data_IF_348035815198
#
_entry.id   IF_348035815198
#
_cell.length_a   1.000
_cell.length_b   1.000
_cell.length_c   1.000
_cell.angle_alpha   90.00
_cell.angle_beta   90.00
_cell.angle_gamma   90.00
#
_symmetry.space_group_name_H-M   'P 1'
#
loop_
_entity.id
_entity.type
_entity.pdbx_description
1 polymer ?
#
# COMPACT_ATOMS: atom_id res chain seq x y z
N UNK A 1 21.41 -2.98 13.93
CA UNK A 1 20.21 -2.92 15.41
C UNK A 1 21.12 -1.34 16.45
N UNK A 2 22.17 -1.33 16.31
CA UNK A 2 22.38 -0.13 17.66
C UNK A 2 22.35 1.51 16.41
N UNK A 3 22.42 1.14 15.29
CA UNK A 3 22.24 2.36 14.67
C UNK A 3 20.51 2.70 15.05
N UNK A 4 19.25 1.94 14.73
CA UNK A 4 18.11 1.81 14.60
C UNK A 4 17.80 2.15 16.00
N UNK A 5 18.58 1.90 17.09
CA UNK A 5 18.05 2.46 18.44
C UNK A 5 18.68 3.83 18.65
N UNK A 6 19.88 4.17 18.14
CA UNK A 6 20.24 5.75 18.14
C UNK A 6 18.74 6.65 17.77
N UNK A 7 18.37 5.90 15.91
CA UNK A 7 17.30 6.63 15.39
C UNK A 7 16.04 6.96 16.00
N UNK A 8 15.40 5.67 16.69
CA UNK A 8 14.55 5.33 17.66
C UNK A 8 14.02 6.59 18.84
N UNK A 9 15.50 6.69 19.34
CA UNK A 9 15.34 7.86 20.98
C UNK A 9 15.78 9.24 20.14
N UNK A 10 16.20 9.38 19.05
CA UNK A 10 16.07 10.69 18.33
C UNK A 10 14.89 11.36 17.65
N UNK A 11 14.05 10.36 17.94
CA UNK A 11 13.06 11.14 17.13
C UNK A 11 11.51 10.24 17.09
N UNK A 12 11.61 9.95 18.97
CA UNK A 12 10.55 9.31 19.48
C UNK A 12 9.13 9.29 18.86
N UNK A 13 8.64 10.41 18.86
CA UNK A 13 7.16 10.69 18.36
C UNK A 13 7.36 10.38 16.51
N UNK A 14 7.96 11.49 15.97
CA UNK A 14 7.99 10.65 14.55
C UNK A 14 7.72 9.19 14.14
N UNK A 15 8.70 8.56 15.19
CA UNK A 15 8.08 7.28 15.11
C UNK A 15 7.03 6.34 15.37
N UNK A 16 6.67 7.23 16.52
CA UNK A 16 5.01 6.61 17.15
C UNK A 16 4.10 6.87 16.16
N UNK A 17 3.88 8.43 15.56
CA UNK A 17 3.02 8.77 14.75
C UNK A 17 3.24 8.35 13.32
N UNK A 18 4.10 8.43 12.77
CA UNK A 18 4.01 7.68 11.44
C UNK A 18 3.89 6.28 11.37
N UNK A 19 5.15 5.54 12.44
CA UNK A 19 4.72 3.81 12.41
C UNK A 19 3.11 3.64 12.80
N UNK A 20 2.44 4.31 13.93
CA UNK A 20 0.55 4.09 13.92
C UNK A 20 0.10 4.74 12.68
N UNK A 21 0.36 5.41 11.65
CA UNK A 21 -0.31 5.90 10.82
C UNK A 21 -0.16 4.70 9.33
N UNK A 22 1.16 4.24 9.42
CA UNK A 22 1.80 3.52 8.35
C UNK A 22 1.16 1.84 8.56
N UNK A 23 1.20 1.34 9.83
CA UNK A 23 1.31 0.41 10.45
C UNK A 23 -0.58 0.04 11.17
N UNK A 24 -0.79 1.08 12.12
CA UNK A 24 -1.71 0.86 12.60
C UNK A 24 -3.24 0.91 12.25
N UNK A 25 -3.35 2.65 11.78
CA UNK A 25 -3.97 2.73 10.71
C UNK A 25 -4.39 2.36 9.04
N UNK A 26 -3.41 1.70 8.99
CA UNK A 26 -3.85 0.69 7.77
C UNK A 26 -4.47 -0.06 8.21
N UNK A 27 -3.24 -1.23 9.19
CA UNK A 27 -4.69 -2.84 9.31
C UNK A 27 -5.72 -2.65 9.85
N UNK A 28 -5.66 -1.54 11.08
CA UNK A 28 -6.86 -1.84 11.88
C UNK A 28 -7.87 -1.80 11.02
N UNK A 29 -8.62 -0.80 10.56
CA UNK A 29 -9.72 0.02 9.63
C UNK A 29 -9.84 -1.41 8.21
N UNK A 30 -8.52 -2.10 7.86
CA UNK A 30 -8.56 -2.85 6.60
C UNK A 30 -9.17 -4.25 7.48
N UNK A 31 -8.63 -4.79 8.10
CA UNK A 31 -8.94 -6.23 9.18
C UNK A 31 -10.72 -5.71 9.75
N UNK A 32 -10.95 -5.04 9.98
CA UNK A 32 -12.40 -4.25 10.92
C UNK A 32 -13.06 -4.00 9.22
N UNK A 33 -13.09 -3.74 8.38
CA UNK A 33 -13.77 -3.79 7.07
C UNK A 33 -14.26 -5.46 6.53
N UNK A 34 -12.98 -6.54 6.60
CA UNK A 34 -13.08 -7.35 6.22
C UNK A 34 -14.02 -8.11 7.04
N UNK A 35 -13.89 -7.69 8.13
CA UNK A 35 -15.17 -8.52 9.14
C UNK A 35 -16.93 -8.20 8.30
N UNK A 36 -16.95 -6.99 7.74
CA UNK A 36 -18.22 -6.83 7.29
C UNK A 36 -18.67 -7.07 6.17
N UNK A 37 -17.84 -7.13 4.95
CA UNK A 37 -17.93 -6.85 3.69
C UNK A 37 -16.77 -8.11 3.21
N UNK A 38 -17.49 -8.29 2.01
CA UNK A 38 -16.61 -9.94 1.28
C UNK A 38 -15.24 -9.20 0.59
N UNK A 39 -14.22 -10.30 0.92
CA UNK A 39 -12.93 -9.88 0.37
C UNK A 39 -12.58 -9.50 -0.63
N UNK A 40 -13.62 -9.27 -2.35
CA UNK A 40 -13.27 -8.69 -2.97
C UNK A 40 -14.52 -7.25 -2.67
N UNK A 41 -14.83 -6.93 -2.43
CA UNK A 41 -15.04 -5.40 -1.87
C UNK A 41 -13.85 -4.87 -1.29
N UNK A 42 -13.29 -5.45 0.06
CA UNK A 42 -12.16 -5.16 0.51
C UNK A 42 -10.77 -4.95 0.07
N UNK A 43 -10.53 -5.70 -0.83
CA UNK A 43 -9.46 -6.16 -1.84
C UNK A 43 -9.91 -4.78 -3.02
N UNK A 44 -10.69 -4.64 -3.57
CA UNK A 44 -11.25 -4.01 -4.68
C UNK A 44 -10.81 -2.43 -4.22
N UNK A 45 -11.45 -2.26 -2.83
CA UNK A 45 -11.92 -1.10 -2.41
C UNK A 45 -10.42 -0.42 -2.17
N UNK A 46 -9.42 -0.89 -1.83
CA UNK A 46 -8.21 -1.29 -1.38
C UNK A 46 -7.23 -0.84 -2.27
N UNK A 47 -7.43 -0.67 -3.70
CA UNK A 47 -6.70 -0.70 -4.75
C UNK A 47 -6.48 1.00 -5.02
N UNK A 48 -7.60 1.88 -4.43
CA UNK A 48 -7.63 3.07 -4.24
C UNK A 48 -6.05 3.77 -3.74
N UNK A 49 -5.68 3.05 -2.93
CA UNK A 49 -4.46 3.18 -2.20
C UNK A 49 -2.97 3.64 -3.41
N UNK A 50 -3.26 3.12 -4.86
CA UNK A 50 -2.54 3.55 -5.94
C UNK A 50 -2.73 5.18 -6.73
N UNK A 51 -3.73 5.39 -6.02
CA UNK A 51 -4.08 6.80 -6.26
C UNK A 51 -4.13 7.90 -5.07
N UNK A 52 -4.25 7.06 -4.23
CA UNK A 52 -4.04 8.17 -2.83
C UNK A 52 -2.31 8.32 -2.59
N UNK A 53 -1.41 7.51 -3.18
CA UNK A 53 -0.21 7.42 -3.07
C UNK A 53 0.10 8.81 -4.03
N UNK A 54 -0.50 8.52 -4.73
CA UNK A 54 -0.38 9.44 -6.03
C UNK A 54 -0.38 11.38 -5.72
N UNK A 55 -2.26 11.23 -5.65
CA UNK A 55 -2.27 12.27 -4.76
C UNK A 55 -1.88 13.00 -3.15
N UNK A 56 -1.04 12.12 -2.53
CA UNK A 56 0.13 13.02 -1.47
C UNK A 56 1.12 13.31 -1.63
N UNK A 57 1.69 13.58 -2.77
CA UNK A 57 2.76 13.64 -3.60
C UNK A 57 2.89 15.23 -2.92
N UNK A 58 2.01 16.45 -3.11
CA UNK A 58 2.61 17.50 -2.22
C UNK A 58 2.23 17.95 -0.72
N UNK A 59 2.39 16.46 -0.13
CA UNK A 59 2.31 16.44 1.25
C UNK A 59 3.79 16.45 1.58
N UNK A 60 5.14 16.01 0.20
CA UNK A 60 6.32 15.71 0.26
C UNK A 60 7.43 16.92 0.06
N UNK A 61 8.54 16.74 0.03
CA UNK A 61 9.45 18.06 0.24
C UNK A 61 10.66 17.44 -0.30
N UNK A 62 11.43 17.99 -1.07
CA UNK A 62 12.52 17.88 -1.76
C UNK A 62 13.51 19.08 -1.59
N UNK A 63 14.44 18.94 -1.53
CA UNK A 63 15.83 20.04 -1.65
C UNK A 63 16.64 19.87 -2.53
N UNK A 64 15.99 21.18 -3.38
CA UNK A 64 16.86 21.36 -4.88
C UNK A 64 17.54 22.60 -4.83
N UNK A 65 18.86 22.45 -5.11
CA UNK A 65 19.75 23.95 -5.10
C UNK A 65 19.56 24.40 -3.84
N UNK A 66 19.09 23.85 -2.64
CA UNK A 66 19.62 24.96 -1.13
C UNK A 66 17.97 25.00 -1.01
N UNK A 67 17.13 25.08 -1.65
CA UNK A 67 15.70 25.77 -1.28
C UNK A 67 14.53 24.34 -1.29
N UNK A 68 13.91 24.67 -0.53
CA UNK A 68 12.86 23.70 -0.06
C UNK A 68 11.26 23.62 -1.16
N UNK A 69 11.23 22.57 -2.06
CA UNK A 69 10.50 22.30 -3.05
C UNK A 69 9.35 21.28 -2.64
N UNK A 70 7.97 21.44 -2.37
CA UNK A 70 7.09 20.75 -2.75
C UNK A 70 6.87 19.65 -3.97
N UNK A 71 6.80 18.70 -3.99
CA UNK A 71 6.39 17.69 -5.05
C UNK A 71 5.24 17.99 -5.53
N UNK A 72 5.27 17.85 -6.53
CA UNK A 72 4.14 18.20 -7.84
C UNK A 72 2.86 16.74 -7.84
N UNK A 73 1.60 16.47 -7.86
CA UNK A 73 1.14 15.28 -8.46
C UNK A 73 1.63 15.18 -10.11
N UNK A 74 2.35 14.25 -10.07
CA UNK A 74 2.96 13.23 -11.29
C UNK A 74 1.08 13.02 -12.20
N UNK A 75 0.86 13.91 -13.14
CA UNK A 75 -0.85 14.08 -13.64
C UNK A 75 -0.63 12.76 -14.70
N UNK A 76 0.23 12.46 -15.30
CA UNK A 76 0.41 11.23 -15.81
C UNK A 76 0.45 9.61 -15.48
N UNK A 77 1.18 9.49 -14.48
CA UNK A 77 0.47 8.64 -13.50
C UNK A 77 -0.52 8.72 -12.72
N UNK A 78 -1.20 9.65 -12.10
CA UNK A 78 -2.37 9.80 -11.83
C UNK A 78 -3.52 9.15 -12.89
N UNK A 79 -3.60 9.69 -14.19
CA UNK A 79 -4.12 9.07 -15.19
C UNK A 79 -3.94 7.71 -15.72
N UNK A 80 -3.02 7.40 -15.57
CA UNK A 80 -2.83 5.52 -15.48
C UNK A 80 -3.43 4.84 -14.62
N UNK A 81 -3.16 5.15 -12.78
CA UNK A 81 -3.70 4.99 -11.76
C UNK A 81 -5.29 4.82 -12.06
N UNK A 82 -5.39 6.15 -12.33
CA UNK A 82 -7.21 6.27 -12.68
C UNK A 82 -8.07 5.03 -14.03
N UNK A 83 -7.18 4.44 -14.45
CA UNK A 83 -7.53 3.57 -15.81
C UNK A 83 -7.69 2.32 -15.35
N UNK A 84 -6.31 2.07 -14.27
CA UNK A 84 -6.04 0.96 -13.50
C UNK A 84 -7.67 1.07 -12.91
N UNK A 85 -8.01 1.49 -11.69
CA UNK A 85 -9.32 1.62 -11.24
C UNK A 85 -10.46 1.23 -11.59
N UNK A 86 -10.55 1.78 -12.93
CA UNK A 86 -11.87 1.52 -13.86
C UNK A 86 -11.60 -0.01 -14.27
N UNK A 87 -10.75 -0.78 -14.69
CA UNK A 87 -10.76 -1.86 -14.51
C UNK A 87 -11.02 -2.80 -13.27
N UNK A 88 -10.34 -2.56 -12.53
CA UNK A 88 -10.69 -2.92 -10.61
C UNK A 88 -12.40 -2.73 -10.37
N UNK A 89 -13.27 -1.86 -10.67
CA UNK A 89 -14.32 -1.59 -10.48
C UNK A 89 -15.20 -2.47 -11.60
N UNK A 90 -14.91 -2.59 -12.82
CA UNK A 90 -15.19 -3.55 -13.86
C UNK A 90 -15.67 -4.75 -13.21
N UNK A 91 -14.52 -5.33 -12.82
CA UNK A 91 -14.33 -6.57 -12.21
C UNK A 91 -14.84 -6.82 -10.97
N UNK A 92 -15.99 -5.75 -10.23
CA UNK A 92 -16.55 -5.79 -9.11
C UNK A 92 -18.17 -5.49 -8.97
N UNK A 93 -18.33 -5.24 -10.79
CA UNK A 93 -20.25 -4.61 -11.02
C UNK A 93 -20.83 -5.74 -10.72
N UNK A 94 -20.35 -7.06 -11.00
CA UNK A 94 -21.54 -8.51 -11.14
C UNK A 94 -21.73 -8.72 -9.90
N UNK A 95 -21.00 -8.34 -8.69
CA UNK A 95 -21.04 -8.95 -7.27
C UNK A 95 -22.10 -7.39 -6.34
N UNK A 96 -21.53 -6.21 -7.39
CA UNK A 96 -22.18 -5.29 -5.83
C UNK A 96 -23.68 -5.28 -5.77
N UNK A 97 -24.58 -6.00 -6.49
CA UNK A 97 -25.75 -5.97 -6.36
C UNK A 97 -26.58 -6.67 -4.97
N UNK A 98 -25.56 -7.81 -4.63
CA UNK A 98 -25.75 -8.37 -3.47
C UNK A 98 -25.38 -7.81 -2.13
N UNK A 99 -24.63 -6.75 -2.41
CA UNK A 99 -23.86 -6.06 -0.72
C UNK A 99 -24.46 -5.24 -0.24
N UNK A 100 -25.30 -5.25 0.90
CA UNK A 100 -26.16 -4.78 2.18
C UNK A 100 -25.36 -3.24 2.31
N UNK A 101 -26.84 -2.13 1.92
CA UNK A 101 -25.87 -0.81 2.12
C UNK A 101 -24.83 -0.43 3.54
N UNK A 102 -25.24 -1.38 4.14
CA UNK A 102 -24.62 -1.17 5.68
C UNK A 102 -23.28 -2.11 5.60
N UNK A 103 -23.07 -3.00 5.21
CA UNK A 103 -21.81 -3.74 4.88
C UNK A 103 -20.83 -2.87 3.60
N UNK A 104 -21.31 -1.99 2.68
CA UNK A 104 -21.15 -1.15 2.24
C UNK A 104 -20.23 0.00 2.72
N UNK A 105 -20.96 0.88 3.68
CA UNK A 105 -20.68 1.55 4.51
C UNK A 105 -19.32 1.32 5.10
N UNK A 106 -19.85 0.23 6.75
CA UNK A 106 -18.57 -0.53 7.36
C UNK A 106 -17.29 -0.97 6.48
N UNK A 107 -17.59 -1.91 5.33
CA UNK A 107 -16.57 -1.88 4.45
C UNK A 107 -15.15 -0.82 3.73
N UNK A 108 -16.39 0.40 3.03
CA UNK A 108 -15.56 0.93 1.94
C UNK A 108 -14.77 2.41 2.75
N UNK A 109 -15.88 2.52 3.49
CA UNK A 109 -15.09 3.90 5.05
C UNK A 109 -14.01 3.73 5.53
N UNK A 110 -13.73 2.32 6.06
CA UNK A 110 -12.44 2.17 7.18
C UNK A 110 -11.39 1.88 5.89
N UNK A 111 -11.46 0.86 5.08
CA UNK A 111 -10.49 0.98 3.86
C UNK A 111 -9.90 1.59 3.22
N UNK A 112 -10.56 3.15 2.91
CA UNK A 112 -10.54 4.24 2.28
C UNK A 112 -9.06 5.13 3.33
N UNK A 113 -9.71 4.56 4.60
CA UNK A 113 -8.87 5.32 5.80
C UNK A 113 -7.30 4.81 5.25
N UNK A 114 -7.67 3.31 5.50
CA UNK A 114 -6.15 2.42 5.38
C UNK A 114 -5.44 2.87 4.10
N UNK A 115 -5.80 3.26 2.89
CA UNK A 115 -6.11 3.41 1.51
C UNK A 115 -5.01 5.18 1.30
N UNK A 116 -5.29 5.45 2.61
CA UNK A 116 -4.87 6.67 2.75
C UNK A 116 -3.32 6.70 3.64
N UNK A 117 -3.62 5.68 5.02
CA UNK A 117 -3.14 6.14 5.67
C UNK A 117 -0.90 4.99 5.14
N UNK A 118 -1.58 4.29 4.47
CA UNK A 118 -0.45 3.06 4.31
C UNK A 118 0.90 3.97 3.56
N UNK A 119 0.64 4.45 2.26
CA UNK A 119 1.32 5.33 1.66
C UNK A 119 2.03 6.29 2.06
N UNK A 120 1.20 6.94 2.76
CA UNK A 120 1.64 8.28 3.90
C UNK A 120 2.43 8.19 4.95
N UNK A 121 2.06 6.80 5.91
CA UNK A 121 2.59 6.33 6.84
C UNK A 121 4.67 6.26 6.15
N UNK A 122 4.15 5.66 4.90
CA UNK A 122 5.66 4.65 4.22
C UNK A 122 6.45 5.68 3.82
N UNK A 123 5.63 6.87 3.14
CA UNK A 123 6.91 8.29 2.70
C UNK A 123 7.10 8.76 3.42
N UNK A 124 6.42 8.86 4.93
CA UNK A 124 7.45 9.43 5.84
C UNK A 124 8.39 9.14 6.89
N UNK A 125 7.65 7.97 6.90
CA UNK A 125 9.30 6.95 7.33
C UNK A 125 10.02 7.39 6.72
N UNK A 126 10.29 6.71 5.17
CA UNK A 126 11.30 7.72 4.36
C UNK A 126 11.92 9.03 4.53
N UNK A 127 11.09 9.94 4.61
CA UNK A 127 11.38 11.62 4.85
C UNK A 127 12.61 11.32 6.17
N UNK A 128 11.63 10.54 7.22
CA UNK A 128 12.13 10.37 8.71
C UNK A 128 13.68 9.83 9.09
N UNK A 129 13.68 8.97 8.05
CA UNK A 129 15.12 8.22 8.09
C UNK A 129 16.20 8.42 7.29
N UNK A 130 15.54 9.60 6.40
CA UNK A 130 16.53 9.96 4.85
C UNK A 130 18.03 9.05 4.62
N UNK A 131 17.43 7.37 4.57
CA UNK A 131 18.47 6.74 4.27
C UNK A 131 19.76 6.46 5.61
N UNK A 132 19.35 7.01 6.37
CA UNK A 132 20.59 6.61 7.38
C UNK A 132 20.10 5.03 7.94
N UNK A 133 19.22 4.54 7.85
CA UNK A 133 19.12 3.16 8.20
C UNK A 133 18.70 2.15 6.80
N UNK A 134 19.13 1.05 6.88
CA UNK A 134 18.51 -0.06 6.08
C UNK A 134 16.73 0.21 6.00
N UNK A 135 16.00 -0.66 5.17
CA UNK A 135 14.72 -1.32 4.77
C UNK A 135 14.26 -2.08 5.98
N UNK A 136 15.09 -2.96 5.94
CA UNK A 136 14.79 -3.88 7.30
C UNK A 136 14.23 -3.37 8.62
N UNK A 137 15.55 -2.09 9.00
CA UNK A 137 15.77 -1.68 10.19
C UNK A 137 14.63 -0.58 10.27
N UNK A 138 14.33 -0.32 9.55
CA UNK A 138 13.03 0.77 9.05
C UNK A 138 11.49 0.03 9.19
N UNK A 139 11.28 -1.26 8.86
CA UNK A 139 10.32 -2.22 8.98
C UNK A 139 10.55 -2.54 10.74
N UNK A 140 11.03 -3.04 10.86
CA UNK A 140 11.24 -3.25 12.72
C UNK A 140 11.44 -2.50 13.29
N UNK A 141 11.81 -1.18 13.15
CA UNK A 141 11.70 0.08 13.93
C UNK A 141 9.79 0.84 14.23
N UNK A 142 9.15 0.28 13.00
CA UNK A 142 7.90 0.75 12.67
C UNK A 142 6.98 -0.43 13.01
N UNK A 143 7.40 -1.65 13.01
CA UNK A 143 6.67 -2.60 14.07
C UNK A 143 7.03 -2.49 15.55
N UNK A 144 8.26 -2.13 16.35
CA UNK A 144 8.25 -2.08 17.22
C UNK A 144 7.49 -0.63 17.80
N UNK A 145 7.51 0.24 17.26
CA UNK A 145 7.09 1.76 17.93
C UNK A 145 5.52 1.63 17.05
N UNK A 146 5.36 0.41 16.78
CA UNK A 146 3.48 0.72 16.36
C UNK A 146 2.74 -0.35 17.66
N UNK A 147 3.76 -1.39 18.50
CA UNK A 147 3.46 -2.36 19.23
C UNK A 147 2.72 -1.83 20.75
N UNK A 148 3.01 -0.56 21.35
CA UNK A 148 1.62 -0.02 22.17
C UNK A 148 0.37 0.00 21.62
N UNK A 149 -0.06 0.28 20.24
CA UNK A 149 -1.27 0.27 20.13
C UNK A 149 -2.06 -0.85 19.84
N UNK A 150 -1.50 -1.79 19.15
CA UNK A 150 -1.51 -3.48 19.23
C UNK A 150 -1.72 -3.93 20.61
N UNK A 151 -0.56 -4.04 21.46
CA UNK A 151 -1.15 -4.56 22.55
C UNK A 151 -2.26 -4.35 23.46
N UNK A 152 -2.19 -2.80 23.19
CA UNK A 152 -4.02 -2.21 23.69
C UNK A 152 -4.88 -2.77 22.36
N UNK A 153 -5.27 -2.84 21.61
CA UNK A 153 -6.01 -3.56 20.84
C UNK A 153 -6.37 -5.34 21.04
N UNK A 154 -5.20 -5.92 21.31
CA UNK A 154 -5.34 -6.72 21.89
C UNK A 154 -5.84 -7.23 23.14
N UNK A 155 -5.55 -6.30 23.93
CA UNK A 155 -5.71 -6.73 25.40
C UNK A 155 -7.65 -6.59 25.33
N UNK A 156 -7.99 -5.56 24.31
CA UNK A 156 -9.28 -5.07 24.35
C UNK A 156 -10.20 -6.36 23.80
N UNK A 157 -9.47 -6.84 22.87
CA UNK A 157 -9.91 -7.92 22.36
C UNK A 157 -10.14 -9.19 23.14
N UNK A 158 -9.32 -9.14 23.85
CA UNK A 158 -9.10 -10.54 24.84
C UNK A 158 -9.87 -9.91 26.04
N UNK A 159 -10.83 -9.58 26.11
CA UNK A 159 -11.73 -8.85 27.12
C UNK A 159 -13.14 -8.93 26.60
N UNK A 160 -13.01 -8.82 25.31
CA UNK A 160 -14.09 -8.62 24.70
C UNK A 160 -14.40 -9.52 24.08
N UNK A 161 -13.40 -10.48 23.32
CA UNK A 161 -14.11 -11.41 22.75
C UNK A 161 -13.30 -12.77 23.08
N UNK A 162 -12.72 -12.76 23.88
CA UNK A 162 -11.62 -14.11 24.25
C UNK A 162 -10.54 -14.03 23.28
N UNK A 163 -9.87 -15.57 23.97
CA UNK A 163 -8.92 -16.02 22.93
C UNK A 163 -8.96 -16.46 21.61
N UNK A 164 -8.42 -15.86 20.71
CA UNK A 164 -8.13 -16.39 19.33
C UNK A 164 -8.25 -18.24 19.50
N UNK A 165 -8.69 -18.88 18.60
CA UNK A 165 -8.82 -20.32 17.98
C UNK A 165 -7.57 -20.63 17.56
N UNK A 166 -6.59 -21.68 17.38
CA UNK A 166 -5.57 -22.35 16.54
C UNK A 166 -5.74 -22.29 15.09
N UNK A 167 -6.89 -22.17 14.63
CA UNK A 167 -6.75 -21.97 13.35
C UNK A 167 -6.30 -20.33 13.10
N UNK A 168 -7.54 -19.72 13.34
CA UNK A 168 -7.12 -18.22 13.25
C UNK A 168 -5.60 -17.69 13.67
N UNK A 169 -4.43 -18.15 14.71
CA UNK A 169 -3.27 -17.91 15.12
C UNK A 169 -2.11 -18.46 13.92
N UNK A 170 -2.92 -19.64 13.48
CA UNK A 170 -2.17 -20.09 12.12
C UNK A 170 -2.25 -19.47 10.71
N UNK A 171 -3.68 -19.10 10.76
CA UNK A 171 -4.08 -18.26 9.61
C UNK A 171 -3.18 -16.68 10.05
N UNK A 172 -2.90 -16.14 10.88
CA UNK A 172 -2.81 -15.19 11.32
C UNK A 172 -0.93 -14.79 10.85
N UNK A 173 -1.01 -15.85 11.42
CA UNK A 173 0.78 -16.52 11.72
C UNK A 173 1.36 -16.39 10.16
N UNK A 174 0.80 -17.21 9.09
CA UNK A 174 0.77 -17.59 7.41
C UNK A 174 0.57 -15.93 6.94
N UNK A 175 -0.31 -15.14 7.43
CA UNK A 175 -0.39 -13.77 6.46
C UNK A 175 0.76 -12.60 7.25
N UNK A 176 1.26 -12.94 8.60
CA UNK A 176 2.05 -12.16 9.22
C UNK A 176 3.27 -12.43 8.00
N UNK A 177 3.74 -13.41 7.96
CA UNK A 177 5.28 -14.01 7.18
C UNK A 177 5.28 -13.49 5.82
N UNK A 178 4.28 -14.14 5.53
CA UNK A 178 4.02 -13.68 3.62
C UNK A 178 3.45 -12.34 3.39
N UNK A 179 2.81 -11.61 3.90
CA UNK A 179 2.13 -10.45 3.68
C UNK A 179 3.13 -9.49 4.66
N UNK A 180 3.40 -9.08 6.04
CA UNK A 180 4.15 -8.80 6.85
C UNK A 180 4.88 -8.34 6.94
N UNK A 181 6.17 -9.54 6.76
CA UNK A 181 6.97 -9.43 6.56
C UNK A 181 8.20 -9.26 4.85
N UNK A 182 7.85 -10.50 4.41
CA UNK A 182 8.43 -10.87 3.30
C UNK A 182 7.53 -9.76 2.16
N UNK A 183 6.32 -9.63 1.62
CA UNK A 183 5.98 -8.45 0.91
C UNK A 183 6.14 -7.23 1.08
N UNK A 184 5.78 -6.32 2.67
CA UNK A 184 5.86 -5.11 3.16
C UNK A 184 7.33 -4.62 3.24
N UNK A 185 8.23 -5.97 3.22
CA UNK A 185 10.11 -5.69 3.14
C UNK A 185 10.45 -5.62 1.54
N UNK A 186 9.69 -6.09 0.61
CA UNK A 186 9.82 -5.78 -0.75
C UNK A 186 9.28 -4.76 -1.40
N UNK A 187 8.32 -4.97 -1.18
CA UNK A 187 7.80 -3.27 -1.24
C UNK A 187 8.09 -1.84 -0.56
N UNK A 188 8.81 -2.11 0.43
CA UNK A 188 9.90 -0.68 0.71
C UNK A 188 10.92 -0.69 0.14
N UNK A 189 11.65 -1.46 -0.17
CA UNK A 189 13.01 -1.73 -0.55
C UNK A 189 12.23 -0.90 -2.29
N UNK A 190 11.47 -1.51 -2.82
CA UNK A 190 11.28 -0.80 -4.15
C UNK A 190 10.93 0.27 -3.90
N UNK A 191 10.15 0.97 -3.03
CA UNK A 191 9.73 2.42 -2.56
C UNK A 191 10.63 3.05 -2.60
N UNK A 192 11.89 2.54 -1.72
CA UNK A 192 12.58 3.32 -1.18
C UNK A 192 14.03 3.81 -2.61
N UNK A 193 14.10 2.64 -3.68
CA UNK A 193 14.84 2.92 -4.36
C UNK A 193 14.74 3.88 -5.57
N UNK A 194 13.01 4.38 -5.50
CA UNK A 194 12.60 5.42 -5.81
C UNK A 194 12.07 6.35 -5.84
N UNK A 195 12.60 6.83 -4.14
CA UNK A 195 11.73 7.83 -3.35
C UNK A 195 11.70 9.16 -3.62
N UNK A 196 12.71 9.54 -4.35
CA UNK A 196 13.29 10.63 -4.80
C UNK A 196 12.33 11.34 -6.38
N UNK A 197 11.82 10.41 -7.02
CA UNK A 197 11.11 10.49 -8.17
C UNK A 197 9.70 10.40 -8.23
N UNK A 198 8.34 10.62 -7.92
CA UNK A 198 7.12 10.69 -7.20
C UNK A 198 6.70 9.67 -8.81
N UNK A 199 6.80 9.82 -9.88
CA UNK A 199 6.60 8.89 -11.15
C UNK A 199 7.01 7.60 -10.87
N UNK A 200 7.52 7.47 -10.89
CA UNK A 200 8.74 6.25 -10.24
C UNK A 200 8.16 5.40 -9.11
N UNK A 201 7.89 6.51 -8.01
CA UNK A 201 7.07 5.81 -6.70
C UNK A 201 5.54 5.00 -6.82
N UNK A 202 5.01 6.26 -7.87
CA UNK A 202 3.44 6.13 -8.15
C UNK A 202 3.69 4.49 -9.60
N UNK A 203 4.33 4.20 -9.94
CA UNK A 203 4.83 2.86 -10.53
C UNK A 203 4.98 1.88 -9.94
N UNK A 204 5.71 2.49 -8.76
CA UNK A 204 5.61 0.98 -8.15
C UNK A 204 4.70 0.61 -7.37
N UNK A 205 3.63 1.72 -6.46
CA UNK A 205 2.81 1.34 -6.39
C UNK A 205 1.57 1.06 -6.81
N UNK A 206 1.60 1.41 -8.01
CA UNK A 206 1.20 0.75 -9.13
C UNK A 206 0.59 -0.86 -9.17
N UNK A 207 1.82 -1.29 -9.13
CA UNK A 207 2.15 -3.02 -9.08
C UNK A 207 1.44 -3.94 -7.64
N UNK A 208 0.74 -3.23 -7.02
CA UNK A 208 -0.14 -3.58 -6.20
C UNK A 208 -1.22 -4.30 -6.57
N UNK A 209 -1.69 -3.46 -7.43
CA UNK A 209 -3.21 -3.87 -8.25
C UNK A 209 -3.16 -5.19 -9.07
N UNK A 210 -1.43 -5.64 -8.89
CA UNK A 210 -1.49 -7.50 -9.04
C UNK A 210 -2.36 -7.99 -8.46
N UNK A 211 -2.15 -7.76 -7.08
CA UNK A 211 -3.15 -8.86 -6.19
C UNK A 211 -4.21 -9.26 -6.39
N UNK A 212 -5.23 -8.57 -7.18
CA UNK A 212 -6.24 -8.64 -7.43
C UNK A 212 -6.34 -9.79 -8.51
N UNK A 213 -5.45 -9.99 -9.27
CA UNK A 213 -5.10 -10.94 -10.39
C UNK A 213 -4.98 -11.84 -10.15
N UNK A 214 -3.54 -12.05 -9.06
CA UNK A 214 -3.74 -13.48 -8.27
C UNK A 214 -5.01 -13.49 -7.06
N UNK A 215 -5.21 -12.58 -6.51
CA UNK A 215 -7.11 -13.04 -5.95
C UNK A 215 -7.53 -13.95 -6.22
N UNK A 216 -7.86 -13.57 -7.74
CA UNK A 216 -8.53 -13.93 -9.02
C UNK A 216 -8.40 -15.16 -9.62
N UNK A 217 -6.94 -15.60 -9.71
CA UNK A 217 -6.23 -17.19 -9.82
C UNK A 217 -6.59 -17.97 -8.80
N UNK A 218 -6.12 -17.35 -7.75
CA UNK A 218 -6.44 -17.69 -6.35
C UNK A 218 -7.43 -18.45 -6.05
N UNK A 219 -9.01 -17.94 -6.41
CA UNK A 219 -10.16 -18.23 -5.89
C UNK A 219 -10.31 -19.32 -6.82
N UNK A 220 -10.38 -19.16 -8.12
CA UNK A 220 -10.77 -19.85 -9.02
C UNK A 220 -9.76 -20.91 -9.09
N UNK A 221 -8.61 -21.89 -7.98
CA UNK A 221 -7.64 -22.20 -8.69
C UNK A 221 -7.30 -23.28 -7.22
N UNK A 222 -7.93 -22.39 -6.10
CA UNK A 222 -7.91 -23.19 -4.94
C UNK A 222 -9.29 -23.74 -3.99
N UNK A 223 -10.73 -22.53 -4.75
CA UNK A 223 -11.68 -22.18 -4.09
C UNK A 223 -12.42 -22.68 -4.85
N UNK A 224 -12.31 -23.29 -6.65
CA UNK A 224 -13.15 -23.87 -7.67
C UNK A 224 -14.35 -23.09 -7.52
N UNK A 225 -14.33 -21.43 -7.33
CA UNK A 225 -14.95 -20.60 -7.84
C UNK A 225 -14.89 -20.96 -9.48
N UNK A 226 -16.60 -20.02 -9.75
CA UNK A 226 -17.25 -19.98 -11.36
C UNK A 226 -15.99 -19.39 -11.93
N UNK A 227 -15.89 -19.03 -13.19
CA UNK A 227 -15.02 -18.39 -14.11
C UNK A 227 -15.73 -17.06 -13.60
N UNK A 228 -15.10 -15.66 -13.61
CA UNK A 228 -15.67 -14.57 -13.71
C UNK A 228 -16.45 -14.27 -14.70
N UNK A 229 -17.29 -13.23 -14.66
CA UNK A 229 -18.08 -12.89 -15.83
C UNK A 229 -17.58 -12.05 -16.86
N UNK A 230 -18.09 -11.72 -18.00
CA UNK A 230 -17.73 -11.60 -19.34
C UNK A 230 -16.94 -10.35 -19.11
N UNK A 231 -17.82 -8.95 -18.33
CA UNK A 231 -16.96 -7.90 -17.60
C UNK A 231 -15.92 -7.97 -17.08
N UNK A 232 -15.60 -9.01 -16.22
CA UNK A 232 -14.34 -9.06 -15.19
C UNK A 232 -13.44 -8.98 -16.00
N UNK A 233 -13.55 -9.92 -17.51
CA UNK A 233 -12.13 -10.04 -18.23
C UNK A 233 -12.01 -8.88 -18.83
N UNK A 234 -12.67 -7.97 -19.30
CA UNK A 234 -12.51 -6.56 -19.59
C UNK A 234 -11.54 -5.65 -18.52
N UNK A 235 -12.46 -6.26 -17.33
CA UNK A 235 -11.59 -5.34 -16.20
C UNK A 235 -10.24 -5.30 -16.52
N UNK A 236 -9.73 -6.96 -16.07
CA UNK A 236 -8.59 -7.55 -15.89
C UNK A 236 -7.77 -7.24 -16.97
N UNK A 237 -7.95 -7.37 -18.62
CA UNK A 237 -7.43 -7.02 -19.69
C UNK A 237 -7.17 -4.85 -19.65
N UNK A 238 -7.95 -3.99 -19.10
CA UNK A 238 -7.27 -3.14 -18.52
C UNK A 238 -6.48 -2.80 -17.48
N UNK A 239 -6.91 -3.36 -16.53
CA UNK A 239 -5.43 -3.68 -15.23
C UNK A 239 -4.25 -3.84 -16.32
N UNK A 240 -3.89 -4.70 -16.89
CA UNK A 240 -2.77 -5.44 -17.53
C UNK A 240 -2.26 -4.01 -18.54
N UNK A 241 -3.12 -3.62 -19.16
CA UNK A 241 -2.57 -2.61 -19.73
C UNK A 241 -2.22 -0.89 -19.29
N UNK A 242 -3.00 -0.79 -18.03
CA UNK A 242 -2.60 0.32 -17.23
C UNK A 242 -0.98 -0.08 -16.68
N UNK A 243 -0.83 -1.25 -16.33
CA UNK A 243 0.41 -1.83 -15.60
C UNK A 243 1.47 -1.81 -16.67
N UNK A 244 1.07 -2.20 -17.58
CA UNK A 244 2.18 -1.82 -18.89
C UNK A 244 2.24 -0.59 -19.39
N UNK A 245 1.68 0.48 -19.11
CA UNK A 245 1.23 1.76 -19.51
C UNK A 245 2.76 2.71 -18.41
N UNK A 246 2.23 1.92 -16.90
CA UNK A 246 3.14 2.42 -16.40
C UNK A 246 4.28 2.39 -15.98
N UNK A 247 4.64 0.83 -16.51
CA UNK A 247 5.61 0.46 -16.49
C UNK A 247 6.53 0.93 -17.77
N UNK A 248 6.04 1.66 -18.75
CA UNK A 248 6.65 2.25 -20.11
C UNK A 248 7.06 3.69 -19.70
N UNK A 249 6.46 4.03 -19.26
CA UNK A 249 6.11 5.66 -18.31
C UNK A 249 7.41 5.54 -17.62
N UNK A 250 7.70 4.87 -16.19
CA UNK A 250 8.47 4.72 -15.71
C UNK A 250 9.71 4.69 -16.33
N UNK A 251 9.77 3.70 -17.63
CA UNK A 251 11.16 3.68 -18.30
C UNK A 251 11.72 4.44 -19.04
N UNK A 252 10.66 4.99 -19.37
CA UNK A 252 10.41 6.69 -20.27
C UNK A 252 11.69 7.62 -19.44
N UNK A 253 10.93 7.94 -17.72
CA UNK A 253 11.22 8.92 -16.63
C UNK A 253 12.78 8.38 -16.21
N UNK A 254 13.55 7.23 -16.49
CA UNK A 254 14.58 6.32 -16.39
C UNK A 254 15.41 7.07 -17.43
N UNK A 255 14.90 6.85 -18.45
CA UNK A 255 15.85 7.09 -19.47
C UNK A 255 16.50 8.84 -20.02
N UNK A 256 15.45 9.29 -19.55
CA UNK A 256 15.35 10.72 -19.84
C UNK A 256 16.57 11.25 -18.09
N UNK A 257 16.28 10.51 -17.23
CA UNK A 257 17.19 10.98 -15.54
C UNK A 257 19.21 11.03 -16.18
N UNK A 258 19.20 9.42 -17.16
CA UNK A 258 20.23 9.21 -17.60
C UNK A 258 21.04 10.01 -18.79
N UNK A 259 20.15 10.13 -19.58
CA UNK A 259 20.68 11.38 -20.70
C UNK A 259 20.71 12.63 -20.45
N UNK A 260 20.62 13.48 -19.14
CA UNK A 260 20.35 14.74 -18.74
C UNK A 260 22.05 14.71 -17.46
N UNK A 261 22.37 13.36 -16.93
CA UNK A 261 23.26 13.20 -16.21
C UNK A 261 24.80 13.03 -17.16
N UNK A 262 24.64 12.56 -18.34
CA UNK A 262 25.74 11.79 -19.17
C UNK A 262 26.13 13.79 -20.27
N UNK A 263 24.71 14.41 -20.13
CA UNK A 263 25.10 15.77 -20.90
C UNK A 263 25.96 16.82 -19.93
N UNK A 264 25.76 15.94 -18.78
CA UNK A 264 27.16 17.08 -17.76
C UNK A 264 27.92 16.67 -17.23
N UNK A 265 28.34 15.65 -17.52
CA UNK A 265 29.60 15.03 -17.66
C UNK A 265 30.39 14.97 -19.03
N UNK A 266 29.72 15.65 -20.12
CA UNK A 266 30.63 15.76 -21.07
C UNK A 266 30.83 17.41 -21.08
#
# INVERSE_FOLDING_TARGET
LTQLHCELKSKPWQWLIWSFVGFVLFYAPLTFAAGYGPGWLVSGTWQITIVAGVLLAPLFIQIVNGKTVRHHIPLISLLISGVILIGIFLIQIPQAAEVSKTALILSIGPVLVAAFAYPLGNRKMMEVTDGQIDTFQRVLGMTIASMPAWIILAVYALFTVGLPSISQVVQCLVVAISSGVIATTLFFIATDRVRHDQGKLAGVEATQSTEVLFAIIGEILLLQIALPAPIAFLGIGIIIVGMLLHSYHTALLSRKSHSIINNKSA
#
